data_IF_392531648514
#
_entry.id   IF_392531648514
#
_cell.length_a   1.000
_cell.length_b   1.000
_cell.length_c   1.000
_cell.angle_alpha   90.00
_cell.angle_beta   90.00
_cell.angle_gamma   90.00
#
_symmetry.space_group_name_H-M   'P 1'
#
loop_
_entity.id
_entity.type
_entity.pdbx_description
1 polymer ?
#
# COMPACT_ATOMS: atom_id res chain seq x y z
N UNK A 1 -13.19 9.70 -23.81
CA UNK A 1 -14.31 9.28 -23.46
C UNK A 1 -14.46 10.16 -21.76
N UNK A 2 -15.83 10.33 -21.66
CA UNK A 2 -16.21 11.19 -20.43
C UNK A 2 -17.03 10.40 -19.71
N UNK A 3 -16.45 9.23 -19.24
CA UNK A 3 -17.14 8.61 -18.50
C UNK A 3 -15.51 8.40 -17.60
N UNK A 4 -14.29 8.71 -17.39
CA UNK A 4 -13.37 8.39 -17.07
C UNK A 4 -12.74 9.84 -16.54
N UNK A 5 -12.26 9.38 -14.88
CA UNK A 5 -11.35 10.78 -14.47
C UNK A 5 -10.35 11.26 -15.03
N UNK A 6 -9.81 12.24 -15.03
CA UNK A 6 -8.45 12.87 -15.20
C UNK A 6 -7.03 11.58 -14.95
N UNK A 7 -7.02 11.07 -13.79
CA UNK A 7 -6.38 10.14 -13.26
C UNK A 7 -5.98 9.28 -13.96
N UNK A 8 -7.97 8.82 -13.76
CA UNK A 8 -7.55 7.21 -14.98
C UNK A 8 -7.31 7.35 -16.60
N UNK A 9 -7.46 8.24 -17.21
CA UNK A 9 -6.96 8.77 -18.47
C UNK A 9 -5.29 8.64 -18.64
N UNK A 10 -4.87 9.70 -17.55
CA UNK A 10 -3.58 9.75 -17.51
C UNK A 10 -2.77 8.19 -17.39
N UNK A 11 -3.03 7.48 -16.31
CA UNK A 11 -2.55 6.01 -16.53
C UNK A 11 -2.87 5.25 -17.61
N UNK A 12 -4.21 5.25 -18.30
CA UNK A 12 -4.30 4.72 -19.72
C UNK A 12 -3.17 4.87 -20.32
N UNK A 13 -3.56 6.31 -21.10
CA UNK A 13 -2.52 6.65 -22.05
C UNK A 13 -0.59 6.39 -21.48
N UNK A 14 -0.05 6.91 -20.28
CA UNK A 14 0.87 6.54 -19.94
C UNK A 14 1.10 5.10 -20.16
N UNK A 15 0.87 3.77 -20.01
CA UNK A 15 0.44 2.56 -19.84
C UNK A 15 0.60 1.90 -21.30
N UNK A 16 -0.19 2.92 -22.45
CA UNK A 16 0.00 2.79 -23.33
C UNK A 16 1.03 3.27 -24.32
N UNK A 17 1.67 4.29 -23.64
CA UNK A 17 2.97 5.28 -24.17
C UNK A 17 4.19 4.04 -23.83
N UNK A 18 4.45 3.63 -22.83
CA UNK A 18 5.29 2.89 -22.46
C UNK A 18 5.45 1.30 -22.87
N UNK A 19 4.15 0.79 -23.40
CA UNK A 19 4.18 -0.42 -24.24
C UNK A 19 4.28 0.00 -25.77
N UNK A 20 4.59 1.14 -26.15
CA UNK A 20 4.43 1.35 -27.66
C UNK A 20 6.18 0.65 -28.28
N UNK A 21 5.99 0.57 -28.97
CA UNK A 21 7.44 0.81 -29.92
C UNK A 21 8.39 1.55 -29.77
N UNK A 22 9.59 1.01 -29.15
CA UNK A 22 10.68 2.13 -28.44
C UNK A 22 10.85 2.41 -27.63
N UNK A 23 9.47 2.04 -26.46
CA UNK A 23 9.81 2.72 -25.13
C UNK A 23 9.25 1.62 -24.69
N UNK A 24 9.53 0.15 -25.02
CA UNK A 24 9.01 -0.94 -24.43
C UNK A 24 10.64 -1.72 -23.80
N UNK A 25 11.22 -1.63 -24.68
CA UNK A 25 12.62 -2.31 -23.20
C UNK A 25 13.17 -0.95 -22.93
N UNK A 26 13.06 0.09 -22.99
CA UNK A 26 13.31 1.39 -21.99
C UNK A 26 12.76 1.25 -20.59
N UNK A 27 11.52 1.39 -20.89
CA UNK A 27 10.24 1.16 -19.73
C UNK A 27 10.03 -0.26 -19.04
N UNK A 28 9.10 -0.63 -19.75
CA UNK A 28 8.66 -1.88 -19.53
C UNK A 28 9.51 -3.13 -18.89
N UNK A 29 10.68 -3.57 -19.77
CA UNK A 29 11.39 -4.33 -19.68
C UNK A 29 12.42 -4.18 -18.41
N UNK A 30 12.66 -2.74 -18.01
CA UNK A 30 13.41 -2.70 -16.86
C UNK A 30 12.72 -2.10 -15.47
N UNK A 31 11.10 -2.05 -16.07
CA UNK A 31 10.36 -2.17 -14.64
C UNK A 31 10.24 -3.64 -14.40
N UNK A 32 10.14 -4.33 -15.32
CA UNK A 32 10.09 -6.05 -14.83
C UNK A 32 11.20 -6.32 -14.22
N UNK A 33 12.35 -5.83 -14.76
CA UNK A 33 13.66 -6.44 -13.67
C UNK A 33 13.88 -5.72 -12.49
N UNK A 34 12.98 -4.74 -12.05
CA UNK A 34 13.08 -3.91 -10.67
C UNK A 34 11.66 -4.65 -10.20
N UNK A 35 10.73 -5.13 -10.27
CA UNK A 35 9.82 -5.32 -9.88
C UNK A 35 10.24 -6.95 -9.26
N UNK A 36 10.86 -8.09 -10.40
CA UNK A 36 11.64 -8.99 -9.80
C UNK A 36 12.36 -9.01 -8.25
N UNK A 37 13.12 -7.74 -8.42
CA UNK A 37 14.14 -7.51 -7.63
C UNK A 37 13.43 -7.32 -6.45
N UNK A 38 12.74 -6.28 -6.00
CA UNK A 38 11.60 -6.11 -5.37
C UNK A 38 11.25 -7.58 -4.57
N UNK A 39 10.41 -8.39 -5.40
CA UNK A 39 9.78 -9.77 -5.10
C UNK A 39 11.04 -10.62 -4.50
N UNK A 40 11.81 -10.75 -4.73
CA UNK A 40 13.08 -11.60 -4.54
C UNK A 40 13.77 -10.96 -2.74
N UNK A 41 13.47 -9.68 -2.65
CA UNK A 41 13.82 -9.36 -1.37
C UNK A 41 13.02 -9.83 -0.20
N UNK A 42 11.46 -9.65 -0.73
CA UNK A 42 10.68 -10.27 0.11
C UNK A 42 10.65 -12.10 0.30
N UNK A 43 11.34 -12.40 -0.59
CA UNK A 43 11.28 -14.07 -0.57
C UNK A 43 12.54 -14.29 0.35
N UNK A 44 13.76 -13.28 0.18
CA UNK A 44 15.34 -13.63 1.37
C UNK A 44 14.43 -13.11 2.63
N UNK A 45 13.51 -12.25 2.86
CA UNK A 45 13.02 -12.18 4.80
C UNK A 45 11.98 -12.92 4.72
N UNK A 46 11.40 -13.82 3.74
CA UNK A 46 10.88 -14.68 4.01
C UNK A 46 11.11 -16.39 4.23
N UNK A 47 12.60 -16.75 4.39
CA UNK A 47 13.27 -17.57 4.56
C UNK A 47 13.47 -17.40 5.95
N UNK A 48 13.57 -16.14 6.79
CA UNK A 48 13.82 -16.05 8.15
C UNK A 48 12.00 -15.93 8.92
N UNK A 49 11.18 -15.20 8.29
CA UNK A 49 9.87 -15.07 9.22
C UNK A 49 9.03 -15.29 8.80
N UNK A 50 7.55 -15.90 9.09
CA UNK A 50 6.44 -16.57 8.36
C UNK A 50 5.75 -14.82 8.15
N UNK A 51 5.63 -13.93 8.67
CA UNK A 51 4.65 -12.87 8.45
C UNK A 51 6.00 -11.50 8.71
N UNK A 52 5.48 -10.32 7.78
CA UNK A 52 5.69 -9.40 8.03
C UNK A 52 5.08 -8.28 8.01
N UNK A 53 5.44 -7.87 9.44
CA UNK A 53 3.70 -6.21 9.77
C UNK A 53 5.20 -4.98 9.71
N UNK A 54 4.14 -4.44 8.63
CA UNK A 54 4.67 -2.78 8.60
C UNK A 54 3.17 -1.94 8.87
N UNK A 55 3.75 -0.32 9.05
CA UNK A 55 2.42 0.36 8.85
C UNK A 55 2.08 0.14 7.30
N UNK A 56 0.45 0.89 7.47
CA UNK A 56 0.10 0.64 5.81
C UNK A 56 0.02 1.90 5.14
N UNK A 57 0.09 2.86 5.81
CA UNK A 57 0.30 4.41 5.71
C UNK A 57 1.00 5.04 6.42
N UNK A 58 2.22 5.99 5.69
CA UNK A 58 3.25 6.61 6.59
C UNK A 58 2.48 8.03 7.66
N UNK A 59 1.29 7.91 7.31
CA UNK A 59 0.68 9.55 7.58
C UNK A 59 -0.47 8.72 8.44
N UNK A 60 -1.40 9.69 9.44
CA UNK A 60 -2.79 9.48 9.41
C UNK A 60 -3.52 10.20 8.18
N UNK A 61 -4.82 9.90 8.17
CA UNK A 61 -5.57 10.41 6.62
C UNK A 61 -5.64 11.65 6.89
N UNK A 62 -5.69 12.44 5.95
CA UNK A 62 -5.25 14.10 5.23
C UNK A 62 -6.32 14.47 5.00
N UNK A 63 -6.66 15.92 4.70
CA UNK A 63 -8.03 16.66 4.58
C UNK A 63 -7.89 16.37 3.31
N UNK A 64 -9.51 16.65 2.57
CA UNK A 64 -9.69 16.53 0.90
C UNK A 64 -8.87 17.48 0.31
N UNK A 65 -8.21 17.44 -0.74
CA UNK A 65 -8.09 18.90 -1.24
C UNK A 65 -6.34 19.20 -0.81
N UNK A 66 -5.89 18.32 0.41
CA UNK A 66 -4.74 18.75 0.66
C UNK A 66 -3.72 18.23 0.15
N UNK A 67 -3.89 16.99 -0.61
CA UNK A 67 -2.47 16.68 -1.30
C UNK A 67 -2.38 17.18 -3.09
N UNK A 68 -3.64 17.37 -3.10
CA UNK A 68 -4.32 17.42 -5.25
C UNK A 68 -2.84 18.33 -5.44
N UNK A 69 -1.65 18.98 -5.29
CA UNK A 69 -1.07 20.48 -5.67
C UNK A 69 0.45 19.12 -6.13
N UNK A 70 0.46 18.55 -5.54
CA UNK A 70 1.84 17.82 -5.50
C UNK A 70 1.62 16.07 -5.46
N UNK A 71 1.93 15.69 -7.00
CA UNK A 71 1.19 14.20 -7.02
C UNK A 71 2.08 13.32 -6.86
N UNK A 72 3.85 13.27 -5.90
CA UNK A 72 4.86 13.13 -5.91
C UNK A 72 4.18 12.57 -4.16
N UNK A 73 3.68 13.82 -2.95
CA UNK A 73 2.68 13.60 -2.13
C UNK A 73 2.18 12.20 -2.30
N UNK A 74 0.90 12.43 -2.80
CA UNK A 74 0.27 11.26 -2.87
C UNK A 74 0.90 10.42 -3.19
N UNK A 75 1.47 9.91 -3.92
CA UNK A 75 2.61 8.61 -4.53
C UNK A 75 3.19 7.97 -2.91
N UNK A 76 3.78 9.13 -2.03
CA UNK A 76 4.33 8.85 -1.24
C UNK A 76 3.64 7.96 0.18
N UNK A 77 1.91 8.18 -0.02
CA UNK A 77 1.12 7.56 0.66
C UNK A 77 0.83 6.17 0.65
N UNK A 78 1.49 5.39 -0.76
CA UNK A 78 1.37 3.83 -0.64
C UNK A 78 2.94 3.41 -0.85
N UNK A 79 3.81 3.79 -0.54
CA UNK A 79 4.82 3.39 -0.58
C UNK A 79 5.07 2.33 0.13
N UNK A 80 4.16 1.92 1.28
CA UNK A 80 3.92 0.49 2.25
C UNK A 80 3.29 -0.58 1.38
N UNK A 81 2.18 0.06 0.47
CA UNK A 81 1.59 -1.05 -0.35
C UNK A 81 2.02 -1.42 -1.47
N UNK A 82 2.08 -0.18 -2.08
CA UNK A 82 2.73 -0.76 -3.62
C UNK A 82 4.18 -2.21 -3.69
N UNK A 83 4.86 -1.82 -2.95
CA UNK A 83 6.07 -2.58 -2.62
C UNK A 83 5.22 -4.46 -2.70
N UNK A 84 4.06 -4.67 -1.79
CA UNK A 84 3.69 -5.83 -1.82
C UNK A 84 2.51 -6.35 -2.77
N UNK A 85 2.19 -5.50 -3.51
CA UNK A 85 1.19 -5.62 -4.60
C UNK A 85 2.06 -5.94 -6.30
N UNK A 86 3.67 -5.57 -5.97
CA UNK A 86 4.67 -5.66 -7.20
C UNK A 86 4.82 -6.57 -7.34
N UNK A 87 5.32 -7.31 -5.12
CA UNK A 87 5.71 -8.81 -5.55
C UNK A 87 4.80 -9.70 -5.18
N UNK A 88 3.67 -9.40 -5.76
CA UNK A 88 2.42 -10.30 -5.62
C UNK A 88 2.03 -11.25 -4.36
N UNK A 89 2.34 -10.23 -3.40
CA UNK A 89 2.23 -11.21 -1.98
C UNK A 89 0.52 -10.65 -1.49
N UNK A 90 0.16 -11.92 -0.94
CA UNK A 90 -1.42 -10.99 -0.18
C UNK A 90 -0.69 -10.60 0.89
N UNK A 91 -1.55 -9.26 1.53
CA UNK A 91 -1.82 -8.78 2.34
C UNK A 91 -2.87 -8.27 3.11
N UNK A 92 -3.06 -8.18 4.32
CA UNK A 92 -4.12 -7.52 5.10
C UNK A 92 -4.31 -6.37 5.82
N UNK A 93 -4.86 -5.16 5.88
CA UNK A 93 -5.15 -4.09 6.92
C UNK A 93 -5.54 -3.81 7.58
N UNK A 94 -5.21 -3.87 8.80
CA UNK A 94 -6.19 -4.13 10.51
C UNK A 94 -6.06 -2.98 10.84
N UNK A 95 -7.20 -2.35 11.82
CA UNK A 95 -7.08 -1.16 12.16
C UNK A 95 -6.65 -1.47 13.52
N UNK A 96 -5.63 -0.29 13.97
CA UNK A 96 -5.68 -0.65 15.93
C UNK A 96 -6.18 0.01 16.04
N UNK A 97 -6.77 -0.77 17.36
CA UNK A 97 -7.76 -0.27 18.54
C UNK A 97 -7.27 0.47 19.09
N UNK A 98 -7.83 0.79 20.03
CA UNK A 98 -8.01 1.90 21.86
C UNK A 98 -6.51 2.94 20.71
N UNK A 99 -6.17 3.13 20.06
CA UNK A 99 -4.98 4.01 19.61
C UNK A 99 -5.50 5.05 18.70
N UNK A 100 -5.48 6.10 18.67
CA UNK A 100 -5.51 7.48 17.90
C UNK A 100 -4.43 8.56 17.63
N UNK A 101 -4.30 8.84 16.33
CA UNK A 101 -3.60 9.97 16.52
C UNK A 101 -4.26 11.33 16.63
N UNK A 102 -3.99 12.16 18.56
CA UNK A 102 -4.55 13.34 18.26
C UNK A 102 -3.84 14.56 17.55
N UNK A 103 -4.72 15.11 16.32
CA UNK A 103 -3.74 15.77 15.56
C UNK A 103 -4.49 17.08 16.30
N UNK A 104 -3.77 18.10 16.77
CA UNK A 104 -4.05 19.42 17.08
C UNK A 104 -3.97 20.33 16.05
N UNK A 105 -5.89 20.08 15.58
CA UNK A 105 -5.49 21.42 15.28
C UNK A 105 -6.65 22.22 16.19
N UNK A 106 -6.23 23.83 15.76
CA UNK A 106 -6.43 25.01 16.68
C UNK A 106 -8.28 25.02 17.26
N UNK A 107 -9.25 24.21 16.39
CA UNK A 107 -10.34 24.21 16.58
C UNK A 107 -11.24 23.29 17.13
N UNK A 108 -10.89 21.39 16.90
CA UNK A 108 -10.90 20.49 16.99
C UNK A 108 -10.04 19.38 17.56
N UNK A 109 -10.05 18.83 18.44
CA UNK A 109 -8.80 17.57 19.03
C UNK A 109 -9.53 16.54 18.02
N UNK A 110 -9.38 16.33 16.47
CA UNK A 110 -9.78 15.15 15.84
C UNK A 110 -9.13 14.01 16.08
N UNK A 111 -9.55 13.00 16.71
CA UNK A 111 -8.63 11.06 16.73
C UNK A 111 -9.15 10.95 15.26
N UNK A 112 -7.66 10.52 14.85
CA UNK A 112 -7.88 9.91 13.44
C UNK A 112 -7.73 8.47 13.80
N UNK A 113 -7.80 7.58 13.36
CA UNK A 113 -7.19 6.01 12.94
C UNK A 113 -6.01 5.72 12.13
N UNK A 114 -5.57 4.63 12.83
CA UNK A 114 -4.55 3.97 12.13
C UNK A 114 -4.28 2.59 11.85
N UNK A 115 -3.90 1.96 10.95
CA UNK A 115 -3.64 0.50 11.05
C UNK A 115 -1.80 0.05 10.79
N UNK A 116 -2.12 -1.04 10.82
CA UNK A 116 -0.81 -1.75 10.30
C UNK A 116 -1.43 -3.12 9.23
N UNK A 117 -0.56 -3.40 8.39
CA UNK A 117 -0.87 -4.78 8.09
C UNK A 117 0.09 -5.75 7.95
N UNK A 118 -0.41 -6.92 7.74
CA UNK A 118 0.22 -7.93 7.88
C UNK A 118 -0.02 -8.55 6.23
N UNK A 119 2.05 -8.93 5.72
CA UNK A 119 2.30 -9.17 4.53
C UNK A 119 2.78 -11.02 4.57
N UNK A 120 2.03 -11.70 4.09
CA UNK A 120 1.80 -13.34 3.76
C UNK A 120 3.26 -13.84 2.92
N UNK A 121 3.51 -14.63 2.71
CA UNK A 121 3.85 -15.41 2.16
C UNK A 121 2.90 -15.82 0.79
N UNK A 122 3.54 -16.33 -0.67
CA UNK A 122 2.47 -16.91 -1.54
C UNK A 122 1.76 -17.92 -0.95
N UNK A 123 0.24 -17.63 -1.76
CA UNK A 123 -0.49 -18.69 -1.30
C UNK A 123 -0.69 -18.91 0.39
N UNK A 124 -0.63 -17.78 1.22
CA UNK A 124 -0.62 -17.95 2.70
C UNK A 124 -1.24 -17.33 3.54
N UNK A 125 -2.67 -16.67 2.39
CA UNK A 125 -3.98 -16.00 2.93
C UNK A 125 -4.21 -16.07 4.44
N UNK A 126 -4.29 -17.81 4.69
CA UNK A 126 -4.57 -18.30 5.88
C UNK A 126 -3.92 -17.83 6.99
N UNK A 127 -2.82 -17.82 6.89
CA UNK A 127 -2.04 -17.50 8.24
C UNK A 127 -1.94 -15.63 8.17
N UNK A 128 -1.88 -15.01 7.53
CA UNK A 128 -2.43 -13.27 7.84
C UNK A 128 -3.50 -13.35 7.98
N UNK A 129 -4.30 -13.74 7.85
CA UNK A 129 -6.18 -14.08 8.09
C UNK A 129 -6.50 -14.42 9.40
N UNK A 130 -5.85 -15.48 9.62
CA UNK A 130 -5.47 -16.22 11.57
C UNK A 130 -4.98 -15.25 12.25
N UNK A 131 -3.87 -14.72 12.20
CA UNK A 131 -3.34 -13.89 13.22
C UNK A 131 -4.23 -12.58 13.12
N UNK A 132 -4.73 -11.84 11.70
CA UNK A 132 -5.61 -10.80 12.14
C UNK A 132 -6.76 -11.12 12.71
N UNK A 133 -7.99 -12.42 12.64
CA UNK A 133 -8.87 -12.84 13.68
C UNK A 133 -8.06 -13.02 14.97
N UNK A 134 -6.73 -13.36 15.42
CA UNK A 134 -6.24 -13.47 16.66
C UNK A 134 -5.97 -12.18 17.38
N UNK A 135 -5.50 -11.00 16.27
CA UNK A 135 -5.45 -9.92 16.96
C UNK A 135 -7.21 -8.74 17.50
N UNK A 136 -8.14 -9.21 16.25
CA UNK A 136 -9.56 -8.70 16.62
C UNK A 136 -10.04 -9.58 17.73
N UNK A 137 -10.18 -10.60 18.07
CA UNK A 137 -10.21 -11.20 19.05
C UNK A 137 -9.92 -10.74 20.76
N UNK A 138 -8.77 -10.81 20.62
CA UNK A 138 -7.66 -10.27 21.91
C UNK A 138 -8.15 -8.72 22.16
N UNK A 139 -8.08 -7.78 21.36
CA UNK A 139 -7.64 -6.42 21.45
C UNK A 139 -8.79 -5.74 21.33
N UNK A 140 -9.41 -5.94 20.26
CA UNK A 140 -11.10 -5.36 19.77
C UNK A 140 -11.80 -5.53 20.91
N UNK A 141 -12.20 -4.54 21.58
CA UNK A 141 -13.66 -4.66 22.96
C UNK A 141 -14.59 -4.61 22.39
N UNK A 142 -15.59 -4.97 21.84
CA UNK A 142 -16.57 -5.27 21.87
C UNK A 142 -17.75 -4.33 22.52
#
# INVERSE_FOLDING_TARGET
>A
GEGFGEEVKRRIILGTFVLSSGYYDAYYSKAQKVRRLIKEDFNKAFNEVDIILTPVAPNSAFKIGEKTSDPLQMYLEDIFTIPVNLAGLPAISIPVENYKIKKNSSTSKQELPIGFQLIGKHFKENDILGIGQLYEKNFTKN
#
